data_IF_893897227892
#
_entry.id   IF_893897227892
#
_cell.length_a   1.000
_cell.length_b   1.000
_cell.length_c   1.000
_cell.angle_alpha   90.00
_cell.angle_beta   90.00
_cell.angle_gamma   90.00
#
_symmetry.space_group_name_H-M   'P 1'
#
loop_
_entity.id
_entity.type
_entity.pdbx_description
1 polymer ?
#
# COMPACT_ATOMS: atom_id res chain seq x y z
N UNK A 1 -27.52 -44.22 37.38
CA UNK A 1 -27.32 -44.44 38.62
C UNK A 1 -27.84 -42.93 39.25
N UNK A 2 -28.24 -43.16 40.62
CA UNK A 2 -28.96 -42.09 41.01
C UNK A 2 -27.68 -41.46 42.52
N UNK A 3 -27.93 -40.35 42.10
CA UNK A 3 -26.85 -39.66 43.43
C UNK A 3 -27.67 -38.40 43.57
N UNK A 4 -27.54 -37.91 44.89
CA UNK A 4 -28.32 -36.78 45.59
C UNK A 4 -27.79 -36.11 45.60
N UNK A 5 -27.69 -34.61 44.86
CA UNK A 5 -26.94 -33.08 45.24
C UNK A 5 -28.23 -32.39 45.86
N UNK A 6 -27.70 -31.53 46.98
CA UNK A 6 -28.79 -30.78 47.66
C UNK A 6 -30.27 -31.58 47.83
N UNK A 7 -30.12 -32.78 48.31
CA UNK A 7 -31.38 -33.38 48.59
C UNK A 7 -32.77 -33.62 47.60
N UNK A 8 -32.32 -33.44 46.52
CA UNK A 8 -33.03 -33.81 45.15
C UNK A 8 -32.28 -34.76 44.23
N UNK A 9 -33.12 -36.04 43.92
CA UNK A 9 -32.52 -37.29 43.32
C UNK A 9 -32.38 -37.10 42.04
N UNK A 10 -31.19 -37.06 41.23
CA UNK A 10 -30.70 -36.93 39.88
C UNK A 10 -30.39 -38.26 40.01
N UNK A 11 -31.04 -38.40 38.05
CA UNK A 11 -30.39 -39.11 37.21
C UNK A 11 -29.51 -38.54 36.57
N UNK A 12 -28.07 -39.43 36.66
CA UNK A 12 -26.38 -39.19 36.15
C UNK A 12 -26.73 -39.04 34.99
N UNK A 13 -27.46 -39.79 33.82
CA UNK A 13 -28.00 -39.45 32.71
C UNK A 13 -28.00 -37.87 32.28
N UNK A 14 -29.14 -37.52 33.06
CA UNK A 14 -30.21 -36.10 32.54
C UNK A 14 -29.07 -35.30 32.87
N UNK A 15 -27.71 -35.32 33.58
CA UNK A 15 -26.56 -34.36 34.26
C UNK A 15 -25.51 -34.44 33.61
N UNK A 16 -25.58 -35.44 32.99
CA UNK A 16 -24.65 -35.09 31.79
C UNK A 16 -25.04 -34.50 30.50
N UNK A 17 -26.15 -34.67 29.64
CA UNK A 17 -27.05 -34.14 28.93
C UNK A 17 -26.91 -32.65 28.75
N UNK A 18 -27.10 -32.11 30.04
CA UNK A 18 -27.05 -30.83 30.39
C UNK A 18 -25.92 -30.25 30.14
N UNK A 19 -25.01 -30.69 30.77
CA UNK A 19 -23.58 -30.45 30.55
C UNK A 19 -22.63 -30.38 29.27
N UNK A 20 -23.26 -31.50 28.55
CA UNK A 20 -23.47 -31.52 26.70
C UNK A 20 -23.92 -30.24 26.20
N UNK A 21 -24.87 -30.27 26.41
CA UNK A 21 -25.99 -29.15 25.84
C UNK A 21 -25.11 -28.12 26.44
N UNK A 22 -25.11 -27.63 27.67
CA UNK A 22 -24.56 -26.18 28.08
C UNK A 22 -22.56 -25.78 27.73
N UNK A 23 -22.32 -26.83 27.16
CA UNK A 23 -21.16 -26.64 26.24
C UNK A 23 -21.24 -26.19 25.01
N UNK A 24 -21.91 -27.14 24.52
CA UNK A 24 -22.27 -26.45 22.64
C UNK A 24 -23.13 -25.15 22.98
N UNK A 25 -24.11 -24.56 23.56
CA UNK A 25 -24.75 -23.09 24.01
C UNK A 25 -23.40 -22.08 24.30
N UNK A 26 -22.63 -22.66 25.11
CA UNK A 26 -22.03 -21.47 25.74
C UNK A 26 -20.72 -21.28 24.37
N UNK A 27 -19.80 -22.54 23.83
CA UNK A 27 -19.53 -22.46 22.38
C UNK A 27 -19.95 -21.71 21.21
N UNK A 28 -21.07 -21.62 21.03
CA UNK A 28 -21.79 -20.96 20.03
C UNK A 28 -22.46 -19.30 20.84
N UNK A 29 -22.61 -19.26 21.40
CA UNK A 29 -23.74 -17.88 22.29
C UNK A 29 -22.44 -16.87 22.57
N UNK A 30 -21.40 -17.82 23.75
CA UNK A 30 -20.57 -16.75 24.73
C UNK A 30 -19.03 -16.40 24.38
N UNK A 31 -18.62 -17.48 23.24
CA UNK A 31 -17.30 -17.46 23.15
C UNK A 31 -16.84 -16.81 21.56
N UNK A 32 -18.81 -16.50 21.27
CA UNK A 32 -18.45 -15.66 19.78
C UNK A 32 -18.46 -14.40 20.00
N UNK A 33 -18.63 -13.98 21.73
CA UNK A 33 -18.72 -12.67 21.88
C UNK A 33 -17.17 -11.96 22.38
N UNK A 34 -16.66 -12.80 22.31
CA UNK A 34 -14.54 -12.84 23.01
C UNK A 34 -13.52 -12.87 21.68
N UNK A 35 -14.70 -12.83 20.29
CA UNK A 35 -13.40 -13.18 19.47
C UNK A 35 -13.55 -14.55 18.97
N UNK A 36 -14.61 -15.33 18.94
CA UNK A 36 -14.58 -16.67 18.36
C UNK A 36 -13.58 -17.13 17.12
N UNK A 37 -14.17 -18.77 16.75
CA UNK A 37 -13.27 -19.24 15.43
C UNK A 37 -13.52 -18.19 14.22
N UNK A 38 -12.28 -17.79 14.02
CA UNK A 38 -11.99 -16.79 12.79
C UNK A 38 -12.44 -18.07 11.04
N UNK A 39 -12.78 -18.73 11.77
CA UNK A 39 -13.20 -19.93 10.28
C UNK A 39 -13.54 -19.47 9.19
N UNK A 40 -14.33 -18.27 8.78
CA UNK A 40 -15.12 -17.71 8.00
C UNK A 40 -15.23 -16.00 7.65
N UNK A 41 -14.35 -15.66 8.75
CA UNK A 41 -14.15 -13.91 7.87
C UNK A 41 -13.43 -13.47 7.00
N UNK A 42 -12.39 -14.53 6.66
CA UNK A 42 -11.16 -14.16 5.73
C UNK A 42 -12.00 -14.27 4.87
N UNK A 43 -12.98 -15.42 4.23
CA UNK A 43 -13.25 -15.65 2.93
C UNK A 43 -14.52 -14.06 2.72
N UNK A 44 -15.23 -13.63 3.85
CA UNK A 44 -16.04 -12.25 3.65
C UNK A 44 -15.22 -11.27 3.08
N UNK A 45 -14.06 -11.18 4.09
CA UNK A 45 -12.78 -9.92 3.82
C UNK A 45 -12.68 -9.64 2.54
N UNK A 46 -12.52 -10.72 1.61
CA UNK A 46 -12.12 -11.12 -0.45
C UNK A 46 -13.30 -10.36 -0.79
N UNK A 47 -14.81 -10.73 -0.24
CA UNK A 47 -15.72 -10.71 -1.40
C UNK A 47 -16.66 -9.62 -0.62
N UNK A 48 -16.25 -8.77 0.22
CA UNK A 48 -17.14 -7.73 0.82
C UNK A 48 -16.73 -6.15 1.09
N UNK A 49 -15.68 -6.30 0.86
CA UNK A 49 -15.18 -4.88 0.88
C UNK A 49 -13.52 -4.54 1.23
N UNK A 50 -12.96 -3.56 0.60
CA UNK A 50 -11.75 -3.79 0.40
C UNK A 50 -10.80 -3.94 1.76
N UNK A 51 -9.76 -5.04 1.48
CA UNK A 51 -9.40 -6.30 2.66
C UNK A 51 -8.46 -4.94 2.97
N UNK A 52 -8.72 -5.20 4.85
CA UNK A 52 -7.34 -3.97 5.85
C UNK A 52 -6.10 -3.92 4.98
N UNK A 53 -5.71 -5.05 4.20
CA UNK A 53 -4.69 -5.01 4.28
C UNK A 53 -4.01 -5.06 2.34
N UNK A 54 -5.40 -4.08 1.88
CA UNK A 54 -4.98 -4.11 0.18
C UNK A 54 -3.77 -3.20 0.14
N UNK A 55 -3.01 -3.66 -0.43
CA UNK A 55 -1.86 -2.63 -1.19
C UNK A 55 -1.80 -2.93 -2.58
N UNK A 56 -2.17 -1.47 -3.77
CA UNK A 56 -2.42 -1.70 -4.81
C UNK A 56 -0.92 -2.18 -5.43
N UNK A 57 0.00 -2.53 -4.71
CA UNK A 57 1.36 -3.36 -5.41
C UNK A 57 1.50 -4.62 -4.93
N UNK A 58 0.75 -5.08 -4.42
CA UNK A 58 0.61 -6.43 -4.56
C UNK A 58 0.80 -7.43 -5.96
N UNK A 59 1.86 -8.30 -6.15
CA UNK A 59 1.81 -8.96 -7.33
C UNK A 59 2.20 -8.12 -8.10
N UNK A 60 1.74 -7.08 -8.78
CA UNK A 60 2.04 -5.53 -9.73
C UNK A 60 4.12 -5.43 -9.85
N UNK A 61 4.29 -5.92 -10.55
CA UNK A 61 6.23 -5.75 -10.74
C UNK A 61 6.38 -4.43 -11.11
N UNK A 62 7.46 -3.46 -10.48
CA UNK A 62 7.19 -2.28 -10.59
C UNK A 62 6.24 -1.14 -9.63
N UNK A 63 5.41 -1.71 -8.81
CA UNK A 63 4.74 -1.04 -8.22
C UNK A 63 5.08 -0.10 -7.34
N UNK A 64 4.37 0.95 -7.75
CA UNK A 64 4.84 2.27 -6.76
C UNK A 64 4.85 2.52 -5.47
N UNK A 65 4.19 1.65 -4.83
CA UNK A 65 3.79 0.98 -3.33
C UNK A 65 5.66 0.70 -2.85
N UNK A 66 6.00 -0.28 -3.08
CA UNK A 66 7.56 -1.01 -3.39
C UNK A 66 8.65 -0.44 -4.28
N UNK A 67 8.24 0.79 -5.24
CA UNK A 67 9.63 1.35 -6.10
C UNK A 67 10.53 2.71 -4.76
N UNK A 68 10.29 2.50 -3.64
CA UNK A 68 10.72 3.73 -2.69
C UNK A 68 11.98 2.52 -2.21
N UNK A 69 11.68 1.17 -2.59
CA UNK A 69 12.88 0.70 -2.02
C UNK A 69 14.38 0.40 -3.20
N UNK A 70 13.76 0.24 -4.41
CA UNK A 70 14.63 -0.27 -5.44
C UNK A 70 14.75 1.04 -6.36
N UNK A 71 14.81 2.35 -5.63
CA UNK A 71 15.33 3.50 -6.65
C UNK A 71 16.49 3.44 -6.06
N UNK A 72 17.58 3.23 -6.79
CA UNK A 72 18.73 3.84 -6.27
C UNK A 72 19.06 5.31 -6.36
N UNK A 73 19.50 5.15 -5.62
CA UNK A 73 20.64 6.75 -5.04
C UNK A 73 20.93 7.58 -6.20
N UNK A 74 20.73 8.50 -6.57
CA UNK A 74 21.07 9.28 -7.53
C UNK A 74 20.77 8.76 -8.73
N UNK A 75 19.27 8.59 -9.38
CA UNK A 75 18.81 8.75 -10.73
C UNK A 75 19.00 9.57 -11.78
N UNK A 76 18.86 11.10 -10.74
CA UNK A 76 19.70 12.10 -11.85
C UNK A 76 21.00 12.34 -11.61
N UNK A 77 21.82 11.61 -11.48
CA UNK A 77 23.37 11.38 -11.73
C UNK A 77 23.78 11.89 -13.08
N UNK A 78 23.34 11.04 -13.77
CA UNK A 78 22.91 11.70 -15.27
C UNK A 78 22.66 12.90 -16.23
N UNK A 79 21.51 13.56 -15.30
CA UNK A 79 21.44 14.78 -15.16
C UNK A 79 22.33 16.27 -14.89
N UNK A 80 23.23 15.90 -14.37
CA UNK A 80 24.06 16.50 -13.57
C UNK A 80 25.29 17.50 -14.44
N UNK A 81 25.07 18.73 -14.25
CA UNK A 81 25.49 19.65 -15.62
C UNK A 81 24.88 19.96 -16.43
N UNK A 82 23.38 19.55 -16.74
CA UNK A 82 22.85 20.03 -17.42
C UNK A 82 21.96 21.24 -17.01
N UNK A 83 21.98 22.54 -17.41
CA UNK A 83 21.35 23.96 -17.13
C UNK A 83 19.72 23.68 -18.08
N UNK A 84 18.62 23.99 -17.04
CA UNK A 84 17.16 24.13 -17.09
C UNK A 84 16.83 25.73 -17.34
N UNK A 85 15.37 25.96 -16.98
CA UNK A 85 14.74 27.19 -17.02
C UNK A 85 14.77 27.72 -15.43
N UNK A 86 13.80 28.61 -14.94
CA UNK A 86 13.47 28.60 -13.40
C UNK A 86 12.48 27.86 -12.88
N UNK A 87 12.47 26.77 -11.85
CA UNK A 87 11.64 25.98 -11.43
C UNK A 87 11.42 26.70 -9.91
N UNK A 88 10.10 26.58 -9.90
CA UNK A 88 8.84 26.45 -10.27
C UNK A 88 8.70 27.47 -11.83
N UNK A 89 7.85 26.99 -12.11
CA UNK A 89 7.58 27.87 -13.52
C UNK A 89 7.21 29.42 -13.10
N UNK A 90 7.14 30.44 -14.10
CA UNK A 90 7.07 31.67 -13.57
C UNK A 90 5.27 31.60 -14.05
N UNK A 91 4.77 32.81 -13.51
CA UNK A 91 3.10 32.56 -13.78
C UNK A 91 3.06 33.04 -15.41
N UNK A 92 1.80 32.51 -16.07
CA UNK A 92 1.82 32.13 -17.20
C UNK A 92 2.17 31.40 -18.23
N UNK A 93 3.44 30.29 -17.35
CA UNK A 93 4.47 29.18 -18.51
C UNK A 93 3.56 27.85 -17.97
N UNK A 94 3.59 27.33 -19.17
CA UNK A 94 3.24 25.80 -19.09
C UNK A 94 4.11 25.19 -19.78
N UNK A 95 5.24 25.64 -20.22
CA UNK A 95 6.77 24.77 -20.56
C UNK A 95 8.06 24.78 -19.90
N UNK A 96 7.89 23.55 -19.17
CA UNK A 96 8.98 23.78 -18.62
C UNK A 96 10.40 23.63 -19.34
N UNK A 97 10.54 23.00 -20.61
CA UNK A 97 11.53 22.50 -21.48
C UNK A 97 12.15 23.59 -22.02
N UNK A 98 11.67 24.86 -22.36
CA UNK A 98 11.71 25.90 -22.80
C UNK A 98 12.78 26.35 -23.30
N UNK A 99 13.71 26.48 -22.04
CA UNK A 99 14.72 26.76 -22.12
C UNK A 99 15.85 26.03 -22.03
N UNK A 100 15.51 24.50 -22.49
CA UNK A 100 16.44 23.71 -22.30
C UNK A 100 17.14 23.29 -23.32
N UNK A 101 18.09 22.73 -23.68
CA UNK A 101 18.98 22.56 -24.98
C UNK A 101 18.61 21.03 -24.94
N UNK A 102 18.38 20.92 -26.49
CA UNK A 102 17.74 19.21 -27.29
C UNK A 102 19.16 18.73 -27.67
N UNK A 103 19.59 17.98 -27.59
CA UNK A 103 20.79 17.03 -28.14
C UNK A 103 21.33 15.71 -28.09
N UNK A 104 21.49 14.83 -28.94
CA UNK A 104 21.64 13.73 -28.96
C UNK A 104 22.74 13.36 -27.86
N UNK A 105 23.65 13.41 -27.57
CA UNK A 105 24.45 13.61 -26.42
C UNK A 105 23.58 13.46 -25.04
N UNK A 106 22.49 14.03 -24.80
CA UNK A 106 21.51 14.00 -23.84
C UNK A 106 21.00 12.75 -23.38
N UNK A 107 20.89 12.32 -24.67
CA UNK A 107 19.67 10.34 -24.41
C UNK A 107 20.53 9.18 -23.46
N UNK A 108 19.45 8.70 -23.32
CA UNK A 108 18.50 8.16 -23.09
C UNK A 108 18.12 9.56 -22.28
N UNK A 109 16.67 9.63 -22.73
CA UNK A 109 16.18 10.88 -21.78
C UNK A 109 14.32 10.66 -21.79
N UNK A 110 13.46 11.04 -21.13
CA UNK A 110 12.17 10.91 -21.16
C UNK A 110 11.43 11.49 -22.43
N UNK A 111 12.07 12.57 -22.65
CA UNK A 111 11.69 13.94 -23.01
C UNK A 111 12.55 14.04 -24.64
N UNK A 112 12.13 13.95 -25.75
CA UNK A 112 13.15 14.22 -26.59
C UNK A 112 12.73 15.25 -27.86
N UNK A 113 12.79 16.12 -28.78
CA UNK A 113 12.18 16.72 -29.59
C UNK A 113 12.92 15.89 -31.33
N UNK A 114 12.91 16.81 -32.18
CA UNK A 114 13.67 16.24 -33.92
C UNK A 114 14.98 16.46 -33.88
N UNK A 115 15.70 17.12 -32.61
CA UNK A 115 16.82 17.41 -32.84
C UNK A 115 17.65 16.65 -31.74
N UNK A 116 17.03 16.03 -31.27
CA UNK A 116 17.90 14.85 -30.00
C UNK A 116 17.11 14.68 -28.99
N UNK A 117 17.12 14.53 -27.93
CA UNK A 117 17.07 14.01 -25.86
C UNK A 117 16.92 15.70 -25.44
N UNK A 118 15.56 15.99 -24.66
CA UNK A 118 16.42 17.12 -23.97
C UNK A 118 17.01 17.03 -23.46
N UNK A 119 18.05 18.02 -22.44
CA UNK A 119 19.12 18.08 -21.60
C UNK A 119 18.18 18.51 -20.36
N UNK A 120 17.56 18.05 -19.63
CA UNK A 120 17.06 18.40 -17.86
C UNK A 120 17.90 18.47 -16.87
N UNK A 121 17.44 19.63 -16.50
CA UNK A 121 18.24 19.46 -14.95
C UNK A 121 18.02 18.83 -13.89
N UNK A 122 18.89 18.20 -13.15
CA UNK A 122 18.18 17.33 -11.85
C UNK A 122 16.91 18.38 -11.01
N UNK A 123 16.92 19.60 -11.26
CA UNK A 123 15.85 20.36 -10.40
C UNK A 123 14.93 19.81 -10.86
N UNK A 124 14.70 20.22 -12.60
CA UNK A 124 13.53 19.84 -12.77
C UNK A 124 13.16 18.69 -13.07
N UNK A 125 13.65 17.85 -12.95
CA UNK A 125 13.48 16.25 -13.37
C UNK A 125 12.67 16.01 -11.29
N UNK A 126 13.67 16.61 -10.64
CA UNK A 126 12.47 16.42 -9.00
C UNK A 126 11.54 17.62 -8.45
N UNK A 127 11.41 18.12 -9.53
CA UNK A 127 9.83 19.01 -9.32
C UNK A 127 9.11 18.58 -10.18
N UNK A 128 9.21 17.91 -11.30
CA UNK A 128 8.46 17.12 -11.95
C UNK A 128 7.87 15.54 -11.27
N UNK A 129 8.46 15.07 -10.45
CA UNK A 129 8.45 13.86 -9.67
C UNK A 129 7.53 14.48 -8.56
N UNK A 130 7.95 15.41 -8.01
CA UNK A 130 7.13 15.93 -6.77
C UNK A 130 5.56 16.65 -7.03
N UNK A 131 5.49 16.91 -8.33
CA UNK A 131 4.23 17.20 -8.77
C UNK A 131 2.89 16.52 -8.64
N UNK A 132 2.01 17.08 -8.64
CA UNK A 132 0.89 16.28 -8.20
C UNK A 132 0.49 15.62 -6.73
N UNK A 133 1.14 16.23 -5.66
CA UNK A 133 0.68 16.11 -4.01
C UNK A 133 0.84 14.71 -3.89
N UNK A 134 0.93 13.38 -4.83
CA UNK A 134 1.23 12.42 -4.44
C UNK A 134 2.37 11.75 -3.99
N UNK A 135 3.72 12.68 -4.08
CA UNK A 135 5.01 12.78 -3.42
C UNK A 135 5.58 13.73 -3.33
N UNK A 136 5.90 13.60 -1.59
CA UNK A 136 6.56 15.03 -0.87
C UNK A 136 7.92 14.32 -0.77
N UNK A 137 8.71 13.56 -1.64
CA UNK A 137 10.14 13.16 -1.31
C UNK A 137 10.87 13.23 -2.97
N UNK A 138 11.70 14.05 -2.98
CA UNK A 138 12.72 14.20 -4.35
C UNK A 138 13.03 13.40 -4.35
N UNK A 139 14.03 12.74 -5.65
CA UNK A 139 15.33 12.11 -6.30
C UNK A 139 16.07 12.47 -5.54
N UNK A 140 16.81 11.81 -4.50
CA UNK A 140 17.45 12.12 -3.63
C UNK A 140 17.71 12.34 -2.31
N UNK A 141 16.80 12.84 -1.62
CA UNK A 141 16.08 13.39 0.25
C UNK A 141 16.89 12.01 1.01
N UNK A 142 17.29 11.28 0.90
CA UNK A 142 17.82 10.77 1.90
C UNK A 142 19.92 10.92 2.08
#
# INVERSE_FOLDING_TARGET
MEFTILGQKFRLEIVIICILVGWFICANVFCSCAGGAKEGFESALDLTGAALDYTMGTGVKGSWDKMRQDIPPNVNQQLEGNVGGPIPLPENELFIWRENKSDPNCCPATYSTSTGCICSSPEQMNYLNERGGNRTIGYGDF
#
